data_IF_337054931928
#
_entry.id   IF_337054931928
#
_cell.length_a   1.000
_cell.length_b   1.000
_cell.length_c   1.000
_cell.angle_alpha   90.00
_cell.angle_beta   90.00
_cell.angle_gamma   90.00
#
_symmetry.space_group_name_H-M   'P 1'
#
loop_
_entity.id
_entity.type
_entity.pdbx_description
1 polymer ?
#
# COMPACT_ATOMS: atom_id res chain seq x y z
N UNK A 1 16.79 -20.90 3.37
CA UNK A 1 15.29 -20.34 2.94
C UNK A 1 15.30 -20.47 2.08
N UNK A 2 13.80 -21.36 1.58
CA UNK A 2 13.04 -21.52 0.26
C UNK A 2 13.19 -20.10 -0.82
N UNK A 3 13.15 -20.18 -1.49
CA UNK A 3 12.95 -18.62 -2.29
C UNK A 3 11.55 -18.64 -2.84
N UNK A 4 11.13 -20.38 -2.86
CA UNK A 4 9.47 -20.44 -3.05
C UNK A 4 8.30 -19.54 -2.40
N UNK A 5 8.47 -19.55 -0.85
CA UNK A 5 8.26 -19.41 0.24
C UNK A 5 7.47 -17.72 -0.19
N UNK A 6 8.64 -16.74 -0.84
CA UNK A 6 8.68 -15.85 -0.77
C UNK A 6 8.02 -15.12 -1.79
N UNK A 7 8.11 -16.18 -3.26
CA UNK A 7 7.78 -15.35 -4.38
C UNK A 7 5.57 -15.40 -4.02
N UNK A 8 5.21 -16.60 -3.06
CA UNK A 8 4.16 -16.96 -3.38
C UNK A 8 3.29 -15.94 -2.32
N UNK A 9 3.63 -14.86 -1.30
CA UNK A 9 3.45 -13.95 -0.62
C UNK A 9 2.56 -12.75 -0.93
N UNK A 10 3.36 -12.83 -2.35
CA UNK A 10 2.67 -11.45 -3.36
C UNK A 10 2.33 -11.87 -4.93
N UNK A 11 2.18 -13.02 -4.25
CA UNK A 11 1.23 -13.89 -5.91
C UNK A 11 0.31 -13.11 -6.37
N UNK A 12 0.19 -13.44 -7.49
CA UNK A 12 -1.28 -12.27 -8.29
C UNK A 12 -2.31 -11.76 -7.26
N UNK A 13 -2.94 -12.72 -6.46
CA UNK A 13 -3.84 -12.16 -5.68
C UNK A 13 -4.11 -11.43 -4.27
N UNK A 14 -2.81 -11.14 -3.57
CA UNK A 14 -2.95 -10.66 -2.34
C UNK A 14 -2.13 -9.12 -2.57
N UNK A 15 -1.28 -8.90 -3.58
CA UNK A 15 -0.84 -7.32 -4.20
C UNK A 15 -2.34 -6.29 -3.72
N UNK A 16 -3.14 -7.04 -4.83
CA UNK A 16 -4.77 -6.08 -4.52
C UNK A 16 -5.00 -5.92 -3.24
N UNK A 17 -5.20 -6.76 -2.46
CA UNK A 17 -5.90 -7.16 -0.81
C UNK A 17 -4.98 -6.29 -0.25
N UNK A 18 -3.71 -5.90 -0.38
CA UNK A 18 -2.85 -5.31 0.62
C UNK A 18 -2.89 -3.85 0.38
N UNK A 19 -3.26 -3.55 -1.03
CA UNK A 19 -3.31 -2.27 -1.59
C UNK A 19 -4.83 -1.67 -1.14
N UNK A 20 -5.84 -1.86 -1.28
CA UNK A 20 -7.14 -1.56 -0.71
C UNK A 20 -7.18 -1.93 0.63
N UNK A 21 -6.40 -2.76 1.67
CA UNK A 21 -6.53 -2.47 2.56
C UNK A 21 -5.65 -1.28 3.14
N UNK A 22 -4.45 -1.17 2.81
CA UNK A 22 -3.61 -0.14 3.19
C UNK A 22 -4.29 1.41 2.56
N UNK A 23 -4.60 1.62 1.50
CA UNK A 23 -5.72 2.84 1.26
C UNK A 23 -6.61 3.34 2.21
N UNK A 24 -8.01 2.10 2.36
CA UNK A 24 -8.29 2.16 3.51
C UNK A 24 -8.42 2.32 4.68
N UNK A 25 -6.95 1.98 4.84
CA UNK A 25 -6.01 2.19 6.42
C UNK A 25 -6.10 3.84 6.45
N UNK A 26 -5.08 4.04 5.85
CA UNK A 26 -4.42 5.68 5.37
C UNK A 26 -6.20 6.76 5.38
N UNK A 27 -7.01 6.38 4.64
CA UNK A 27 -8.27 7.26 4.95
C UNK A 27 -8.37 7.31 6.04
N UNK A 28 -8.85 6.07 6.96
CA UNK A 28 -9.09 6.25 8.26
C UNK A 28 -7.54 7.00 9.17
N UNK A 29 -6.82 6.69 8.76
CA UNK A 29 -5.85 7.58 9.56
C UNK A 29 -5.87 9.27 9.41
N UNK A 30 -6.19 9.62 8.04
CA UNK A 30 -6.00 11.06 7.67
C UNK A 30 -7.10 11.82 7.79
N UNK A 31 -8.08 11.36 7.39
CA UNK A 31 -9.92 11.93 7.91
C UNK A 31 -10.43 11.45 8.84
N UNK A 32 -9.62 10.96 10.05
CA UNK A 32 -10.38 10.45 10.94
C UNK A 32 -9.48 10.84 12.32
N UNK A 33 -8.03 9.84 12.86
CA UNK A 33 -7.56 10.10 13.28
C UNK A 33 -6.91 11.43 13.47
N UNK A 34 -6.25 11.81 11.87
CA UNK A 34 -5.59 13.13 11.68
C UNK A 34 -5.88 14.56 12.66
N UNK A 35 -7.57 14.86 11.99
CA UNK A 35 -8.27 16.03 12.46
C UNK A 35 -8.35 15.87 13.69
N UNK A 36 -9.02 14.41 14.67
CA UNK A 36 -8.76 13.81 15.61
C UNK A 36 -7.78 14.69 16.59
N UNK A 37 -6.37 14.70 16.41
CA UNK A 37 -5.60 14.92 16.89
C UNK A 37 -4.85 16.12 16.85
N UNK A 38 -5.56 17.05 15.24
CA UNK A 38 -5.32 18.67 15.19
C UNK A 38 -6.65 19.20 15.81
N UNK A 39 -7.32 18.33 16.14
CA UNK A 39 -8.79 19.29 16.88
C UNK A 39 -10.03 20.35 15.21
N UNK A 40 -9.35 19.56 14.44
CA UNK A 40 -10.06 20.55 13.37
C UNK A 40 -11.52 19.74 13.03
N UNK A 41 -12.13 20.86 12.32
CA UNK A 41 -13.68 20.94 11.71
C UNK A 41 -13.56 19.74 11.09
N UNK A 42 -14.27 18.78 10.71
CA UNK A 42 -14.13 17.63 10.14
C UNK A 42 -15.32 17.88 9.09
N UNK A 43 -14.85 18.87 7.92
CA UNK A 43 -15.50 19.50 6.78
C UNK A 43 -16.18 17.80 5.62
N UNK A 44 -17.07 17.79 5.51
CA UNK A 44 -17.72 16.43 4.71
C UNK A 44 -17.01 16.63 3.48
N UNK A 45 -17.11 17.62 2.58
CA UNK A 45 -16.19 18.14 1.87
C UNK A 45 -15.09 17.70 1.55
N UNK A 46 -14.17 17.73 2.34
CA UNK A 46 -12.77 17.23 2.63
C UNK A 46 -12.91 15.91 2.55
N UNK A 47 -13.40 14.63 3.22
CA UNK A 47 -13.34 13.75 3.23
C UNK A 47 -13.90 12.58 2.24
N UNK A 48 -14.39 13.72 1.35
CA UNK A 48 -15.11 13.13 0.21
C UNK A 48 -13.47 13.00 -1.09
N UNK A 49 -12.93 14.09 -0.78
CA UNK A 49 -11.57 14.40 -1.54
C UNK A 49 -10.74 13.49 -1.38
N UNK A 50 -10.12 13.10 0.33
CA UNK A 50 -9.82 12.20 0.77
C UNK A 50 -9.62 10.91 0.40
N UNK A 51 -10.98 10.60 0.71
CA UNK A 51 -11.14 9.00 0.36
C UNK A 51 -10.64 8.68 -1.69
N UNK A 52 -11.25 9.64 -2.30
CA UNK A 52 -11.02 9.79 -3.41
C UNK A 52 -9.34 9.43 -3.42
N UNK A 53 -8.85 10.17 -3.04
CA UNK A 53 -7.25 10.38 -3.11
C UNK A 53 -6.48 9.21 -2.61
N UNK A 54 -7.00 8.74 -1.68
CA UNK A 54 -6.45 7.50 -0.72
C UNK A 54 -6.70 6.47 -1.43
N UNK A 55 -7.90 6.20 -2.00
CA UNK A 55 -8.21 5.10 -3.21
C UNK A 55 -7.11 4.96 -4.35
N UNK A 56 -7.36 5.74 -5.16
CA UNK A 56 -5.96 6.01 -5.58
C UNK A 56 -4.81 5.70 -5.01
N UNK A 57 -4.29 6.38 -4.70
CA UNK A 57 -2.77 6.39 -3.87
C UNK A 57 -2.79 4.55 -3.19
N UNK A 58 -3.93 4.20 -3.31
CA UNK A 58 -3.64 2.54 -2.37
C UNK A 58 -3.61 2.09 -3.83
N UNK A 59 -3.77 1.74 -5.00
CA UNK A 59 -4.07 1.30 -6.17
C UNK A 59 -2.62 1.19 -6.69
N UNK A 60 -2.14 2.88 -6.60
CA UNK A 60 -0.60 3.00 -7.03
C UNK A 60 -0.11 2.18 -6.21
N UNK A 61 0.44 2.81 -5.34
CA UNK A 61 1.00 2.05 -3.72
C UNK A 61 1.25 0.35 -4.14
N UNK A 62 0.13 -0.19 -4.34
CA UNK A 62 -0.03 -1.95 -4.59
C UNK A 62 0.95 -2.41 -5.94
N UNK A 63 0.90 -1.19 -7.07
CA UNK A 63 1.31 -1.17 -8.13
C UNK A 63 2.77 -1.29 -8.24
N UNK A 64 3.40 -0.15 -7.39
CA UNK A 64 4.41 0.11 -6.98
C UNK A 64 5.41 -0.99 -6.27
N UNK A 65 4.54 -1.44 -5.20
CA UNK A 65 5.18 -2.84 -4.20
C UNK A 65 5.61 -3.74 -4.80
N UNK A 66 4.64 -3.89 -6.17
CA UNK A 66 4.77 -5.50 -7.23
C UNK A 66 6.13 -5.09 -7.91
N UNK A 67 5.85 -4.26 -8.76
CA UNK A 67 6.69 -3.76 -9.44
C UNK A 67 8.24 -3.89 -8.48
N UNK A 68 8.42 -3.06 -7.24
CA UNK A 68 9.80 -3.58 -6.12
C UNK A 68 10.07 -4.68 -6.06
N UNK A 69 9.18 -5.70 -5.50
CA UNK A 69 9.37 -6.67 -4.98
C UNK A 69 9.80 -7.85 -6.05
N UNK A 70 9.37 -7.27 -7.55
CA UNK A 70 10.16 -8.15 -8.83
C UNK A 70 11.44 -7.72 -9.27
N UNK A 71 12.17 -6.23 -8.82
CA UNK A 71 13.36 -5.76 -8.92
C UNK A 71 14.14 -6.44 -7.96
N UNK A 72 13.41 -6.34 -6.89
CA UNK A 72 14.48 -6.51 -5.29
C UNK A 72 14.64 -8.09 -5.29
N UNK A 73 13.37 -8.68 -5.76
CA UNK A 73 13.82 -10.56 -5.52
C UNK A 73 15.29 -10.80 -6.75
N UNK A 74 15.25 -9.71 -8.17
CA UNK A 74 15.72 -10.33 -8.92
C UNK A 74 17.50 -9.76 -8.75
N UNK A 75 17.57 -8.58 -7.87
CA UNK A 75 18.79 -7.80 -7.19
C UNK A 75 19.53 -8.79 -6.35
N UNK A 76 18.78 -9.20 -5.60
CA UNK A 76 18.95 -10.26 -4.00
C UNK A 76 19.13 -11.60 -5.00
N UNK A 77 18.73 -12.12 -5.82
CA UNK A 77 19.07 -13.38 -6.61
C UNK A 77 20.64 -13.38 -7.52
N UNK A 78 20.92 -11.91 -7.79
CA UNK A 78 22.16 -11.76 -8.12
C UNK A 78 23.08 -12.02 -7.29
N UNK A 79 23.33 -10.95 -6.31
CA UNK A 79 24.15 -10.79 -5.52
C UNK A 79 24.27 -12.23 -4.51
N UNK A 80 23.28 -13.14 -4.40
CA UNK A 80 23.57 -14.72 -3.55
C UNK A 80 23.97 -15.40 -4.60
N UNK A 81 24.26 -15.20 -6.08
CA UNK A 81 24.66 -16.05 -6.69
C UNK A 81 26.72 -15.58 -6.96
N UNK A 82 27.20 -14.57 -6.64
CA UNK A 82 28.25 -14.07 -6.77
C UNK A 82 28.93 -14.47 -5.35
#
# INVERSE_FOLDING_TARGET
>A
MNNKAFSNAFDKKNWFKTGIFWGVFMFVAMSIIYPLLNKQALVLKHVLIEILIWLAAGIVMSFIMNMFMRVLIKILSKIKQQ
#
